data_IF_890553619777
#
_entry.id   IF_890553619777
#
_cell.length_a   1.000
_cell.length_b   1.000
_cell.length_c   1.000
_cell.angle_alpha   90.00
_cell.angle_beta   90.00
_cell.angle_gamma   90.00
#
_symmetry.space_group_name_H-M   'P 1'
#
loop_
_entity.id
_entity.type
_entity.pdbx_description
1 polymer ?
#
# COMPACT_ATOMS: atom_id res chain seq x y z
N UNK A 1 6.05 -21.22 -18.07
CA UNK A 1 5.06 -20.73 -18.99
C UNK A 1 6.13 -19.16 -18.80
N UNK A 2 5.96 -18.60 -19.40
CA UNK A 2 6.52 -17.52 -19.61
C UNK A 2 5.61 -16.77 -18.96
N UNK A 3 5.73 -15.33 -18.15
CA UNK A 3 5.16 -14.58 -17.21
C UNK A 3 4.33 -13.64 -18.91
N UNK A 4 3.58 -13.11 -18.84
CA UNK A 4 3.01 -12.53 -19.71
C UNK A 4 2.97 -11.20 -19.78
N UNK A 5 3.46 -10.42 -21.09
CA UNK A 5 3.97 -9.39 -21.22
C UNK A 5 3.12 -8.42 -21.03
N UNK A 6 1.61 -8.08 -20.86
CA UNK A 6 1.16 -7.28 -20.50
C UNK A 6 1.04 -6.96 -19.08
N UNK A 7 1.85 -8.00 -18.33
CA UNK A 7 2.11 -7.89 -16.31
C UNK A 7 3.30 -6.94 -16.09
N UNK A 8 3.98 -6.79 -17.49
CA UNK A 8 5.50 -6.02 -17.15
C UNK A 8 5.03 -4.40 -17.04
N UNK A 9 4.40 -3.80 -16.16
CA UNK A 9 3.81 -2.77 -15.52
C UNK A 9 4.30 -2.82 -13.43
N UNK A 10 5.65 -2.87 -13.73
CA UNK A 10 6.36 -2.59 -12.65
C UNK A 10 6.41 -1.44 -12.39
N UNK A 11 5.31 -0.60 -11.73
CA UNK A 11 5.25 1.04 -11.60
C UNK A 11 6.24 1.20 -10.61
N UNK A 12 7.37 1.80 -10.95
CA UNK A 12 8.25 2.68 -10.22
C UNK A 12 7.74 3.00 -8.55
N UNK A 13 8.27 2.65 -7.43
CA UNK A 13 7.52 2.58 -6.61
C UNK A 13 8.43 4.25 -6.44
N UNK A 14 7.24 5.50 -6.34
CA UNK A 14 7.66 6.76 -6.61
C UNK A 14 6.32 7.30 -6.01
N UNK A 15 6.43 8.71 -5.37
CA UNK A 15 5.57 9.44 -4.58
C UNK A 15 4.51 10.02 -5.29
N UNK A 16 4.90 10.29 -6.45
CA UNK A 16 3.98 10.60 -8.04
C UNK A 16 2.96 9.75 -7.96
N UNK A 17 3.77 8.29 -8.33
CA UNK A 17 2.54 6.99 -8.19
C UNK A 17 2.02 6.83 -7.23
N UNK A 18 1.86 6.90 -5.85
CA UNK A 18 1.91 7.20 -4.44
C UNK A 18 0.39 7.57 -4.80
N UNK A 19 0.85 9.06 -5.04
CA UNK A 19 -0.27 10.36 -5.00
C UNK A 19 -1.69 9.47 -6.20
N UNK A 20 -1.00 9.42 -7.16
CA UNK A 20 -1.95 9.02 -8.23
C UNK A 20 -3.07 7.63 -7.69
N UNK A 21 -2.56 6.71 -7.26
CA UNK A 21 -2.95 5.51 -6.62
C UNK A 21 -4.14 5.71 -5.29
N UNK A 22 -3.68 6.97 -4.51
CA UNK A 22 -4.40 7.43 -3.37
C UNK A 22 -5.70 8.19 -3.71
N UNK A 23 -5.39 9.17 -5.06
CA UNK A 23 -6.85 9.99 -5.37
C UNK A 23 -7.80 8.84 -6.39
N UNK A 24 -7.26 8.10 -7.03
CA UNK A 24 -7.91 7.10 -8.14
C UNK A 24 -8.73 6.03 -6.82
N UNK A 25 -7.91 5.15 -5.61
CA UNK A 25 -9.02 4.52 -5.06
C UNK A 25 -9.95 5.17 -3.74
N UNK A 26 -9.62 6.27 -3.46
CA UNK A 26 -10.08 7.18 -2.19
C UNK A 26 -11.37 8.03 -3.09
N UNK A 27 -11.02 8.31 -4.60
CA UNK A 27 -12.37 8.69 -5.35
C UNK A 27 -13.10 7.26 -5.24
N UNK A 28 -12.78 6.53 -6.03
CA UNK A 28 -13.57 5.12 -6.28
C UNK A 28 -14.58 4.90 -5.13
N UNK A 29 -13.91 4.89 -3.63
CA UNK A 29 -14.34 4.19 -2.66
C UNK A 29 -15.46 5.33 -2.04
N UNK A 30 -15.42 6.87 -2.28
CA UNK A 30 -16.03 7.60 -1.64
C UNK A 30 -15.61 7.52 -0.09
N UNK A 31 -14.32 7.55 0.55
CA UNK A 31 -13.60 7.73 1.44
C UNK A 31 -13.08 8.39 1.82
N UNK A 32 -13.04 9.56 3.10
CA UNK A 32 -12.63 11.07 3.21
C UNK A 32 -11.13 11.16 3.67
N UNK A 33 -10.12 10.72 3.78
CA UNK A 33 -8.75 10.35 4.89
C UNK A 33 -7.50 10.80 3.55
N UNK A 34 -8.18 11.25 2.71
CA UNK A 34 -7.16 11.69 1.67
C UNK A 34 -5.89 12.66 2.10
N UNK A 35 -6.11 13.75 3.24
CA UNK A 35 -5.16 14.78 3.39
C UNK A 35 -4.42 13.70 4.27
N UNK A 36 -4.69 12.94 5.17
CA UNK A 36 -3.90 12.10 6.04
C UNK A 36 -2.89 11.41 5.09
N UNK A 37 -3.30 10.46 3.89
CA UNK A 37 -2.86 9.84 2.98
C UNK A 37 -1.35 10.76 2.47
N UNK A 38 -2.55 12.00 2.08
CA UNK A 38 -1.00 12.47 1.34
C UNK A 38 0.25 12.86 1.85
N UNK A 39 -0.28 13.22 3.15
CA UNK A 39 1.03 13.79 4.01
C UNK A 39 1.84 13.05 4.52
N UNK A 40 2.31 11.57 4.27
CA UNK A 40 3.75 10.57 4.40
C UNK A 40 3.61 10.20 3.06
N UNK A 41 3.01 10.57 1.66
CA UNK A 41 3.66 9.51 0.53
C UNK A 41 5.15 10.01 0.33
N UNK A 42 5.63 10.81 0.48
CA UNK A 42 7.27 11.54 0.13
C UNK A 42 7.84 10.35 1.28
N UNK A 43 7.39 10.25 2.80
CA UNK A 43 8.43 9.56 3.66
C UNK A 43 8.27 7.33 3.32
N UNK A 44 6.77 7.27 2.94
CA UNK A 44 6.46 6.08 2.42
C UNK A 44 7.32 5.59 1.25
N UNK A 45 7.56 6.71 0.18
CA UNK A 45 8.26 6.45 -1.20
C UNK A 45 9.40 6.26 -0.49
N UNK A 46 10.42 7.02 0.49
CA UNK A 46 11.74 6.46 0.88
C UNK A 46 11.82 5.03 1.34
N UNK A 47 10.83 4.98 2.58
CA UNK A 47 10.91 3.67 3.28
C UNK A 47 10.67 2.44 2.00
N UNK A 48 9.53 2.07 1.80
CA UNK A 48 9.63 1.34 0.74
C UNK A 48 10.26 1.25 -0.14
N UNK A 49 10.94 2.54 -1.08
CA UNK A 49 11.59 2.50 -2.36
C UNK A 49 13.32 2.36 -1.99
N UNK A 50 13.68 1.80 -1.09
CA UNK A 50 15.07 1.36 -0.13
C UNK A 50 15.73 1.64 0.86
N UNK A 51 14.80 2.24 1.75
CA UNK A 51 15.38 2.88 3.29
C UNK A 51 15.43 2.03 4.35
N UNK A 52 14.54 0.66 3.70
CA UNK A 52 13.92 -0.52 4.70
C UNK A 52 14.44 -1.63 4.05
N UNK A 53 15.13 -2.38 4.66
CA UNK A 53 15.31 -4.18 4.25
C UNK A 53 13.81 -4.81 4.11
N UNK A 54 13.56 -5.28 2.85
CA UNK A 54 12.18 -5.69 2.47
C UNK A 54 12.33 -6.55 1.22
N UNK A 55 12.94 -7.83 1.32
CA UNK A 55 12.93 -8.50 0.69
C UNK A 55 11.82 -9.58 0.47
N UNK A 56 11.06 -10.10 1.52
CA UNK A 56 10.08 -10.63 1.28
C UNK A 56 8.67 -10.11 2.34
N UNK A 57 7.75 -10.14 2.50
CA UNK A 57 6.74 -9.88 3.51
C UNK A 57 6.92 -10.48 4.88
N UNK A 58 7.31 -11.88 4.40
CA UNK A 58 7.66 -13.18 5.79
C UNK A 58 9.29 -12.94 5.68
N UNK A 59 9.81 -12.21 5.71
CA UNK A 59 11.09 -12.64 6.29
C UNK A 59 11.44 -11.84 7.64
N UNK A 60 11.64 -12.40 8.32
CA UNK A 60 11.76 -12.79 9.62
C UNK A 60 12.96 -11.31 10.10
N UNK A 61 14.00 -11.15 9.36
CA UNK A 61 14.68 -10.31 9.60
C UNK A 61 14.63 -8.78 8.81
N UNK A 62 13.62 -8.66 8.13
CA UNK A 62 12.74 -7.37 7.58
C UNK A 62 13.18 -6.31 8.60
N UNK A 63 13.07 -4.90 7.95
CA UNK A 63 12.70 -4.24 8.90
C UNK A 63 10.93 -3.85 9.16
N UNK A 64 10.80 -3.56 10.08
CA UNK A 64 8.99 -3.72 10.32
C UNK A 64 8.63 -2.20 10.69
N UNK A 65 7.71 -2.09 9.91
CA UNK A 65 7.03 -0.53 9.70
C UNK A 65 5.56 -0.63 10.17
N UNK A 66 5.32 0.45 11.31
CA UNK A 66 4.08 0.56 12.08
C UNK A 66 3.24 1.86 11.42
N UNK A 67 2.35 1.49 10.97
CA UNK A 67 1.66 2.92 10.30
C UNK A 67 0.78 3.47 11.80
N UNK A 68 1.21 3.91 12.58
CA UNK A 68 0.72 4.58 13.87
C UNK A 68 -0.23 5.47 13.42
N UNK A 69 -0.46 6.08 12.53
CA UNK A 69 -1.23 7.22 11.67
C UNK A 69 -2.63 5.92 10.84
N UNK A 70 -3.57 5.23 11.58
CA UNK A 70 -4.19 4.15 10.65
C UNK A 70 -4.82 4.47 9.86
N UNK A 71 -5.49 5.78 9.82
CA UNK A 71 -6.25 6.44 9.44
C UNK A 71 -5.89 6.92 7.77
N UNK A 72 -4.46 6.97 7.58
CA UNK A 72 -3.21 7.11 6.38
C UNK A 72 -3.56 5.83 5.72
N UNK A 73 -3.92 4.41 6.31
CA UNK A 73 -3.99 3.10 5.28
C UNK A 73 -3.55 3.24 3.77
N UNK A 74 -5.07 3.86 3.07
CA UNK A 74 -4.40 4.12 1.79
C UNK A 74 -3.27 4.15 1.33
N UNK A 75 -2.42 5.18 1.45
CA UNK A 75 -0.93 5.20 1.45
C UNK A 75 0.13 3.92 1.55
N UNK A 76 -0.37 3.33 2.83
CA UNK A 76 0.55 1.83 3.08
C UNK A 76 -0.21 1.33 1.90
N UNK A 77 -1.30 0.85 1.41
CA UNK A 77 -1.88 -0.11 0.50
C UNK A 77 -1.19 0.38 -0.90
N UNK A 78 -1.36 1.70 -1.10
CA UNK A 78 -0.53 2.16 -2.79
C UNK A 78 0.95 1.55 -2.89
N UNK A 79 1.57 1.76 -1.65
CA UNK A 79 3.20 1.12 -1.59
C UNK A 79 2.87 -0.32 -1.54
N UNK A 80 1.94 -1.17 -1.02
CA UNK A 80 2.15 -2.93 -0.99
C UNK A 80 2.18 -3.06 -2.02
N UNK A 81 0.70 -2.38 -2.99
CA UNK A 81 0.26 -2.81 -4.32
C UNK A 81 2.14 -2.43 -5.18
N UNK A 82 2.67 -1.18 -5.13
CA UNK A 82 3.93 -0.87 -5.63
C UNK A 82 5.06 -1.72 -5.59
N UNK A 83 5.08 -2.42 -4.12
CA UNK A 83 6.06 -3.51 -4.14
C UNK A 83 5.34 -4.79 -4.92
N UNK A 84 4.69 -5.09 -4.96
CA UNK A 84 4.12 -5.87 -5.82
C UNK A 84 3.30 -7.31 -4.99
N UNK A 85 3.53 -6.57 -3.19
CA UNK A 85 2.70 -7.41 -2.49
C UNK A 85 0.93 -7.68 -2.39
N UNK A 86 0.32 -6.55 -3.39
CA UNK A 86 -0.96 -6.40 -3.60
C UNK A 86 -1.01 -6.65 -4.66
N UNK A 87 -2.44 -6.83 -5.36
CA UNK A 87 -2.38 -6.88 -6.37
C UNK A 87 -3.10 -5.97 -6.99
N UNK A 88 -3.67 -5.58 -8.21
CA UNK A 88 -4.87 -4.59 -8.57
C UNK A 88 -5.98 -4.87 -8.25
N UNK A 89 -6.65 -5.68 -8.47
CA UNK A 89 -7.87 -6.16 -7.94
C UNK A 89 -8.09 -6.26 -6.52
N UNK A 90 -7.25 -6.49 -5.69
CA UNK A 90 -7.11 -6.25 -4.30
C UNK A 90 -7.47 -4.72 -3.67
N UNK A 91 -6.23 -3.61 -4.22
CA UNK A 91 -5.87 -2.02 -3.94
C UNK A 91 -7.68 -1.37 -4.76
N UNK A 92 -8.00 -2.20 -5.89
CA UNK A 92 -9.62 -1.59 -6.22
C UNK A 92 -10.65 -2.71 -5.56
N UNK A 93 -10.40 -2.61 -4.56
CA UNK A 93 -11.59 -3.59 -3.48
C UNK A 93 -11.16 -2.71 -2.31
N UNK A 94 -10.60 -1.55 -2.10
CA UNK A 94 -10.40 -1.07 -0.79
C UNK A 94 -11.77 -0.04 -0.49
N UNK A 95 -12.06 -0.29 0.69
CA UNK A 95 -13.33 -0.17 1.80
C UNK A 95 -14.74 -0.59 0.94
N UNK A 96 -14.44 -1.66 -0.02
CA UNK A 96 -15.69 -2.46 -0.53
C UNK A 96 -15.84 -3.11 0.71
N UNK A 97 -17.33 -4.07 -0.17
CA UNK A 97 -17.75 -5.28 0.76
C UNK A 97 -16.46 -6.65 1.32
N UNK A 98 -16.76 -7.43 1.57
CA UNK A 98 -15.28 -8.44 1.72
C UNK A 98 -14.23 -7.97 1.80
N UNK A 99 -13.95 -6.95 1.32
CA UNK A 99 -12.56 -6.47 1.32
C UNK A 99 -11.50 -6.69 2.27
N UNK A 100 -10.14 -7.02 2.64
CA UNK A 100 -9.07 -7.27 3.25
C UNK A 100 -8.82 -5.55 3.37
N UNK A 101 -8.89 -4.64 2.53
CA UNK A 101 -8.82 -3.48 2.62
C UNK A 101 -9.31 -2.29 3.14
N UNK A 102 -9.57 -2.28 4.29
CA UNK A 102 -10.35 -1.19 5.34
C UNK A 102 -9.93 -0.14 5.08
N UNK A 103 -10.23 1.08 5.65
CA UNK A 103 -10.31 2.23 6.21
C UNK A 103 -8.50 2.06 7.08
N UNK A 104 -8.43 1.14 7.76
CA UNK A 104 -7.10 1.26 8.52
C UNK A 104 -6.34 -0.36 8.82
N UNK A 105 -5.32 -0.44 8.84
CA UNK A 105 -4.59 -1.45 7.72
C UNK A 105 -5.22 -2.43 9.15
N UNK A 106 -4.90 -3.67 8.66
CA UNK A 106 -4.77 -4.81 9.57
C UNK A 106 -3.73 -6.19 9.13
N UNK A 107 -3.61 -6.71 10.53
CA UNK A 107 -2.61 -7.69 10.59
C UNK A 107 -2.64 -8.51 9.59
N UNK A 108 -3.45 -9.02 8.98
CA UNK A 108 -3.60 -10.04 7.89
C UNK A 108 -3.07 -9.77 6.46
N UNK A 109 -2.71 -8.40 6.47
CA UNK A 109 -2.09 -7.97 4.84
C UNK A 109 -0.73 -8.21 5.05
N UNK A 110 0.22 -8.66 3.67
CA UNK A 110 1.66 -8.56 3.86
C UNK A 110 2.17 -7.63 4.34
N UNK A 111 3.19 -7.62 4.79
CA UNK A 111 4.42 -6.72 5.67
C UNK A 111 3.49 -5.65 6.60
N UNK A 112 2.61 -6.21 7.15
CA UNK A 112 1.61 -5.62 8.30
C UNK A 112 1.06 -6.40 9.82
N UNK A 113 2.34 -6.19 10.20
CA UNK A 113 2.50 -6.84 11.60
C UNK A 113 1.94 -6.57 12.71
N UNK A 114 1.27 -5.09 12.54
CA UNK A 114 0.19 -4.29 13.98
C UNK A 114 -1.00 -3.73 12.94
N UNK A 115 -2.39 -3.88 13.37
CA UNK A 115 -3.48 -3.22 13.01
C UNK A 115 -3.63 -1.86 14.30
N UNK A 116 -3.93 -1.07 13.24
CA UNK A 116 -3.89 0.34 13.92
C UNK A 116 -5.15 1.09 13.59
N UNK A 117 -5.58 2.08 13.70
CA UNK A 117 -6.41 3.22 13.60
C UNK A 117 -6.19 5.08 13.23
#
# INVERSE_FOLDING_TARGET
>A
MEPDPALAHQQILSSRALRKLILEESHRAHVGHIGSALSVVDLLAALYGGAMRLNAPDDPDRDRFVMGKGHAALALYAALFLRGWLSRAELASYCADDSRLGVHPTHHLPDVDFSTG
#
